data_IF_328909572966
#
_entry.id   IF_328909572966
#
_cell.length_a   1.000
_cell.length_b   1.000
_cell.length_c   1.000
_cell.angle_alpha   90.00
_cell.angle_beta   90.00
_cell.angle_gamma   90.00
#
_symmetry.space_group_name_H-M   'P 1'
#
loop_
_entity.id
_entity.type
_entity.pdbx_description
1 polymer ?
#
# COMPACT_ATOMS: atom_id res chain seq x y z
N UNK A 1 -13.75 8.40 5.84
CA UNK A 1 -13.26 8.96 6.51
C UNK A 1 -11.66 9.83 6.57
N UNK A 2 -11.71 11.06 6.83
CA UNK A 2 -10.13 11.88 6.71
C UNK A 2 -10.33 12.87 7.60
N UNK A 3 -9.21 11.72 8.75
CA UNK A 3 -8.68 12.86 9.83
C UNK A 3 -7.88 13.89 9.97
N UNK A 4 -7.99 15.12 9.38
CA UNK A 4 -7.85 16.33 10.02
C UNK A 4 -5.79 16.41 9.90
N UNK A 5 -5.42 17.68 9.21
CA UNK A 5 -4.24 18.23 8.51
C UNK A 5 -3.27 16.86 8.12
N UNK A 6 -2.88 17.20 7.33
CA UNK A 6 -2.05 16.67 6.09
C UNK A 6 -1.49 15.36 5.70
N UNK A 7 -2.57 15.12 5.72
CA UNK A 7 -2.46 13.03 4.28
C UNK A 7 -3.43 13.88 3.34
N UNK A 8 -2.63 13.81 2.14
CA UNK A 8 -3.15 14.32 1.11
C UNK A 8 -3.47 13.55 -0.07
N UNK A 9 -4.22 12.05 0.99
CA UNK A 9 -5.04 10.92 0.05
C UNK A 9 -3.84 10.04 0.31
N UNK A 10 -3.79 9.01 0.99
CA UNK A 10 -2.99 7.55 1.12
C UNK A 10 -3.50 6.34 0.59
N UNK A 11 -3.25 5.41 -0.08
CA UNK A 11 -3.12 4.34 -0.82
C UNK A 11 -4.05 3.39 0.82
N UNK A 12 -4.93 2.37 0.19
CA UNK A 12 -5.45 1.89 0.94
C UNK A 12 -5.50 0.42 0.21
N UNK A 13 -5.61 -1.17 0.79
CA UNK A 13 -5.40 -2.16 0.15
C UNK A 13 -6.43 -3.04 0.88
N UNK A 14 -7.80 -3.29 0.69
CA UNK A 14 -8.29 -4.63 1.22
C UNK A 14 -8.30 -5.57 0.24
N UNK A 15 -7.97 -6.93 1.49
CA UNK A 15 -8.07 -8.26 0.75
C UNK A 15 -9.76 -8.50 1.02
N UNK A 16 -10.60 -9.49 0.15
CA UNK A 16 -11.99 -10.19 0.41
C UNK A 16 -11.65 -11.35 0.62
N UNK A 17 -12.73 -12.44 0.81
CA UNK A 17 -12.70 -13.89 0.15
C UNK A 17 -14.01 -13.93 -0.76
N UNK A 18 -14.37 -14.67 -1.08
CA UNK A 18 -15.16 -15.05 -2.15
C UNK A 18 -16.39 -14.98 -1.77
N UNK A 19 -16.83 -14.94 -0.21
CA UNK A 19 -18.46 -14.39 0.15
C UNK A 19 -18.30 -13.27 0.55
N UNK A 20 -17.46 -11.97 0.44
CA UNK A 20 -17.05 -10.72 0.48
C UNK A 20 -16.86 -10.44 2.14
N UNK A 21 -16.16 -11.21 2.66
CA UNK A 21 -15.59 -11.60 4.05
C UNK A 21 -14.25 -10.95 4.14
N UNK A 22 -14.08 -9.81 4.56
CA UNK A 22 -12.81 -9.00 4.66
C UNK A 22 -11.60 -10.29 5.33
N UNK A 23 -10.91 -10.47 4.87
CA UNK A 23 -9.29 -11.16 5.03
C UNK A 23 -8.43 -10.19 6.22
N UNK A 24 -7.57 -9.19 4.97
CA UNK A 24 -6.87 -8.32 5.80
C UNK A 24 -7.53 -7.12 5.01
N UNK A 25 -6.92 -5.55 5.94
CA UNK A 25 -6.36 -4.52 5.26
C UNK A 25 -5.11 -3.84 5.43
N UNK A 26 -4.86 -2.55 4.75
CA UNK A 26 -3.83 -2.16 4.96
C UNK A 26 -3.81 -0.99 4.42
N UNK A 27 -2.98 0.40 4.74
CA UNK A 27 -2.91 2.03 4.62
C UNK A 27 -1.17 1.73 4.20
N UNK A 28 -0.79 2.81 3.21
CA UNK A 28 0.22 2.91 2.57
C UNK A 28 0.34 4.18 2.54
N UNK A 29 1.21 5.13 3.38
CA UNK A 29 1.26 6.46 3.32
C UNK A 29 2.87 6.43 3.03
N UNK A 30 3.34 7.34 2.26
CA UNK A 30 4.86 8.06 1.57
C UNK A 30 5.29 8.81 2.93
N UNK A 31 6.55 8.65 3.21
CA UNK A 31 6.86 9.35 3.86
C UNK A 31 6.95 10.70 4.33
N UNK A 32 6.37 11.45 3.50
CA UNK A 32 6.00 12.63 3.19
C UNK A 32 4.48 13.53 3.48
N UNK A 33 3.66 12.00 3.58
CA UNK A 33 2.21 12.27 3.35
C UNK A 33 1.45 13.12 2.84
N UNK A 34 1.96 13.18 1.51
CA UNK A 34 1.70 13.43 0.20
C UNK A 34 0.57 12.69 -0.58
N UNK A 35 0.50 13.24 -1.55
CA UNK A 35 -0.50 12.17 -2.71
C UNK A 35 0.00 10.66 -2.87
N UNK A 36 -0.42 9.98 -2.65
CA UNK A 36 -0.33 8.63 -2.52
C UNK A 36 -1.40 8.09 -3.50
N UNK A 37 -1.46 7.27 -4.89
CA UNK A 37 -2.41 6.82 -5.47
C UNK A 37 -1.89 5.53 -6.09
N UNK A 38 -2.85 4.62 -5.87
CA UNK A 38 -2.73 3.31 -6.78
C UNK A 38 -3.26 3.85 -8.81
N UNK A 39 -2.49 3.29 -9.31
CA UNK A 39 -2.47 2.97 -10.54
C UNK A 39 -3.00 2.50 -11.15
N UNK A 40 -2.00 1.08 -10.68
CA UNK A 40 -2.34 -0.43 -11.11
C UNK A 40 -2.47 -1.41 -10.36
N UNK A 41 -2.65 -2.65 -10.21
CA UNK A 41 -2.69 -3.67 -9.40
C UNK A 41 -2.85 -5.09 -10.20
N UNK A 42 -1.66 -5.99 -9.93
CA UNK A 42 -2.54 -7.43 -10.18
C UNK A 42 -1.85 -8.34 -9.05
N UNK A 43 -2.18 -9.63 -9.14
CA UNK A 43 -2.14 -10.72 -8.16
C UNK A 43 -1.36 -12.17 -9.03
N UNK A 44 -0.19 -12.20 -7.97
CA UNK A 44 0.50 -13.76 -8.34
C UNK A 44 -0.08 -15.04 -8.23
N UNK A 45 0.46 -15.78 -9.02
CA UNK A 45 -0.85 -16.77 -9.10
C UNK A 45 -0.36 -18.15 -7.53
N UNK A 46 0.55 -16.92 -6.06
CA UNK A 46 0.60 -17.36 -5.27
C UNK A 46 -0.37 -16.72 -3.94
N UNK A 47 -0.96 -15.58 -5.25
CA UNK A 47 -1.52 -14.80 -4.25
C UNK A 47 -1.40 -13.41 -3.50
N UNK A 48 -0.27 -13.14 -4.32
CA UNK A 48 0.78 -11.83 -3.66
C UNK A 48 0.41 -10.24 -4.40
N UNK A 49 0.11 -9.31 -3.60
CA UNK A 49 -0.50 -8.38 -4.21
C UNK A 49 0.41 -7.42 -5.02
N UNK A 50 0.53 -6.97 -6.37
CA UNK A 50 1.50 -5.93 -6.56
C UNK A 50 0.93 -4.49 -6.80
N UNK A 51 0.98 -3.61 -6.08
CA UNK A 51 0.61 -2.65 -6.70
C UNK A 51 1.74 -1.34 -7.06
N UNK A 52 1.54 -0.79 -8.02
CA UNK A 52 1.91 0.40 -8.59
C UNK A 52 1.27 1.56 -8.99
N UNK A 53 2.19 2.53 -8.52
CA UNK A 53 1.43 4.04 -8.12
C UNK A 53 2.53 5.31 -7.90
N UNK A 54 1.95 6.66 -7.80
CA UNK A 54 2.24 7.29 -7.92
C UNK A 54 2.32 8.16 -6.12
N UNK A 55 3.39 8.34 -5.62
CA UNK A 55 3.61 8.50 -4.08
C UNK A 55 4.33 9.87 -4.19
N UNK A 56 4.00 10.50 -2.86
CA UNK A 56 4.69 12.04 -2.66
C UNK A 56 6.50 11.86 -2.15
N UNK A 57 7.02 11.77 -2.47
CA UNK A 57 8.86 11.61 -2.43
C UNK A 57 8.90 12.60 -1.42
N UNK A 58 9.97 12.67 -0.32
CA UNK A 58 10.32 13.74 0.27
C UNK A 58 11.29 14.69 -0.33
N UNK A 59 10.85 15.77 -1.08
CA UNK A 59 12.01 16.33 -1.60
C UNK A 59 12.53 16.45 -3.05
N UNK A 60 11.65 15.31 -3.43
CA UNK A 60 11.96 14.68 -4.93
C UNK A 60 10.52 14.71 -5.83
N UNK A 61 9.18 15.20 -4.97
CA UNK A 61 7.83 15.65 -5.71
C UNK A 61 7.09 14.69 -5.61
N UNK A 62 6.30 13.96 -7.27
CA UNK A 62 5.83 13.01 -7.46
C UNK A 62 6.77 11.78 -7.72
N UNK A 63 7.18 10.59 -7.05
CA UNK A 63 7.92 9.38 -7.52
C UNK A 63 7.04 8.29 -7.45
N UNK A 64 7.82 7.92 -8.59
CA UNK A 64 6.80 6.05 -8.78
C UNK A 64 7.79 5.22 -7.85
N UNK A 65 6.50 4.27 -6.81
CA UNK A 65 6.09 3.60 -6.47
C UNK A 65 5.49 2.20 -6.80
N UNK A 66 6.45 0.92 -6.57
CA UNK A 66 5.51 -0.67 -6.31
C UNK A 66 6.06 -1.23 -5.26
N UNK A 67 5.00 -1.83 -4.78
CA UNK A 67 4.13 -2.52 -3.38
C UNK A 67 4.31 -3.34 -3.98
N UNK A 68 4.53 -4.26 -2.91
CA UNK A 68 4.22 -5.82 -2.93
C UNK A 68 4.01 -6.83 -1.65
N UNK A 69 3.11 -7.06 -1.73
CA UNK A 69 2.52 -7.60 -0.15
C UNK A 69 2.12 -9.38 -0.84
N UNK A 70 2.94 -10.17 -0.43
CA UNK A 70 3.23 -11.33 -0.32
C UNK A 70 1.69 -12.27 0.65
N UNK A 71 1.60 -13.43 -0.36
CA UNK A 71 -0.10 -13.98 0.48
C UNK A 71 0.03 -14.38 1.24
N UNK A 72 1.91 -14.71 1.77
CA UNK A 72 2.05 -15.48 2.92
C UNK A 72 2.80 -14.00 3.97
N UNK A 73 2.70 -13.61 4.02
CA UNK A 73 3.18 -12.43 4.93
C UNK A 73 3.28 -13.09 6.36
N UNK A 74 4.49 -12.89 7.12
CA UNK A 74 4.73 -13.27 8.08
C UNK A 74 3.53 -12.50 9.32
N UNK A 75 2.89 -13.20 10.42
CA UNK A 75 2.40 -12.67 11.01
C UNK A 75 3.45 -12.07 12.01
N UNK A 76 3.72 -10.84 11.80
CA UNK A 76 4.64 -10.37 12.46
C UNK A 76 4.06 -9.73 13.66
N UNK A 77 3.95 -9.92 14.81
CA UNK A 77 3.32 -9.56 16.00
C UNK A 77 3.70 -8.12 16.20
N UNK A 78 3.32 -7.33 15.71
CA UNK A 78 2.63 -6.31 16.67
C UNK A 78 1.48 -5.84 15.64
N UNK A 79 0.88 -5.36 16.06
CA UNK A 79 -0.49 -4.53 15.35
C UNK A 79 -0.64 -3.73 14.08
N UNK A 80 -1.47 -3.99 13.33
CA UNK A 80 -2.24 -2.94 12.62
C UNK A 80 -1.56 -2.61 10.73
N UNK A 81 -0.13 -2.96 10.71
CA UNK A 81 0.36 -1.99 9.34
C UNK A 81 1.19 -3.26 8.67
N UNK A 82 -0.10 -4.42 7.72
CA UNK A 82 1.22 -4.72 6.96
C UNK A 82 2.10 -3.90 5.72
N UNK A 83 2.86 -4.28 5.71
CA UNK A 83 4.19 -3.49 5.40
C UNK A 83 4.51 -4.36 3.68
N UNK A 84 4.85 -3.13 2.87
CA UNK A 84 5.12 -4.12 1.62
C UNK A 84 6.87 -4.92 1.76
N UNK A 85 7.07 -6.10 1.24
CA UNK A 85 7.90 -6.63 1.71
C UNK A 85 8.91 -6.17 0.37
N UNK A 86 8.59 -5.41 -0.42
CA UNK A 86 9.48 -4.17 -1.40
C UNK A 86 8.93 -3.00 -1.62
N UNK A 87 9.84 -2.16 -1.73
CA UNK A 87 9.37 -0.84 -1.59
C UNK A 87 10.35 -0.22 -3.15
N UNK A 88 10.08 0.00 -4.23
CA UNK A 88 11.17 0.67 -5.39
C UNK A 88 10.40 2.06 -5.57
N UNK A 89 11.41 2.97 -5.03
CA UNK A 89 11.20 4.34 -5.66
C UNK A 89 11.97 4.49 -6.89
N UNK A 90 11.40 5.32 -7.88
CA UNK A 90 12.40 5.59 -8.72
C UNK A 90 11.99 7.70 -8.64
N UNK A 91 13.23 8.15 -8.45
CA UNK A 91 13.17 9.81 -8.19
C UNK A 91 14.05 10.17 -9.47
#
# INVERSE_FOLDING_TARGET
MSDGAGALSDMVILKYDSVGSLIWNTRYSSASNGFDKPNKMSIDNYGSVLISGTVTGAGTGMDFAVLKYCSSQPLAALQNYLRPVFLLRIT
#
